data_IF_046459447903
#
_entry.id   IF_046459447903
#
_cell.length_a   1.000
_cell.length_b   1.000
_cell.length_c   1.000
_cell.angle_alpha   90.00
_cell.angle_beta   90.00
_cell.angle_gamma   90.00
#
_symmetry.space_group_name_H-M   'P 1'
#
loop_
_entity.id
_entity.type
_entity.pdbx_description
1 polymer ?
#
# COMPACT_ATOMS: atom_id res chain seq x y z
N UNK A 1 -5.96 -7.08 20.74
CA UNK A 1 -5.58 -6.49 19.07
C UNK A 1 -7.31 -6.86 18.51
N UNK A 2 -7.84 -7.48 18.52
CA UNK A 2 -9.34 -7.34 17.76
C UNK A 2 -9.37 -5.75 18.34
N UNK A 3 -9.16 -5.22 19.06
CA UNK A 3 -9.48 -4.06 19.86
C UNK A 3 -8.90 -2.62 18.99
N UNK A 4 -7.73 -3.16 18.33
CA UNK A 4 -7.43 -2.10 17.60
C UNK A 4 -8.45 -1.73 15.87
N UNK A 5 -8.12 -2.88 15.60
CA UNK A 5 -9.22 -2.92 14.34
C UNK A 5 -10.45 -2.46 14.34
N UNK A 6 -11.24 -2.74 15.59
CA UNK A 6 -12.55 -2.04 16.10
C UNK A 6 -12.54 -0.86 16.65
N UNK A 7 -11.59 -0.22 16.97
CA UNK A 7 -11.22 1.26 17.14
C UNK A 7 -10.85 1.87 15.82
N UNK A 8 -10.05 1.48 15.20
CA UNK A 8 -9.95 2.17 13.77
C UNK A 8 -11.52 2.48 13.07
N UNK A 9 -12.64 1.44 13.05
CA UNK A 9 -13.81 0.98 12.24
C UNK A 9 -14.42 1.88 13.48
N UNK A 10 -14.47 2.15 14.25
CA UNK A 10 -15.43 2.95 15.52
C UNK A 10 -15.30 4.45 15.50
N UNK A 11 -13.90 4.87 15.22
CA UNK A 11 -13.30 6.01 14.91
C UNK A 11 -13.51 6.63 13.34
N UNK A 12 -13.62 5.63 12.22
CA UNK A 12 -14.03 6.00 11.22
C UNK A 12 -15.70 6.61 11.40
N UNK A 13 -16.48 5.37 12.02
CA UNK A 13 -17.82 6.36 12.00
C UNK A 13 -18.10 7.74 12.81
N UNK A 14 -17.19 7.70 13.72
CA UNK A 14 -17.22 8.85 14.01
C UNK A 14 -16.98 10.62 13.97
N UNK A 15 -15.79 10.07 12.85
CA UNK A 15 -15.69 11.18 12.14
C UNK A 15 -15.23 12.26 12.77
N UNK A 16 -14.29 12.06 14.24
CA UNK A 16 -13.59 12.87 15.24
C UNK A 16 -12.42 13.18 14.34
N UNK A 17 -11.73 14.65 14.76
CA UNK A 17 -10.45 14.97 14.57
C UNK A 17 -9.74 14.39 15.68
N UNK A 18 -8.26 14.18 14.89
CA UNK A 18 -7.19 13.71 15.93
C UNK A 18 -7.07 12.66 16.35
N UNK A 19 -7.85 11.80 16.28
CA UNK A 19 -8.13 10.51 17.05
C UNK A 19 -6.62 9.50 15.55
N UNK A 20 -6.77 8.20 16.58
CA UNK A 20 -5.75 7.72 15.46
C UNK A 20 -6.24 6.76 14.67
N UNK A 21 -7.50 6.81 14.27
CA UNK A 21 -8.05 7.03 12.69
C UNK A 21 -7.38 8.20 11.97
N UNK A 22 -7.68 9.04 12.37
CA UNK A 22 -7.33 10.39 11.41
C UNK A 22 -5.93 10.78 11.24
N UNK A 23 -5.12 10.50 12.50
CA UNK A 23 -3.71 10.28 12.22
C UNK A 23 -3.09 9.37 11.47
N UNK A 24 -3.53 8.08 11.27
CA UNK A 24 -2.85 6.88 10.56
C UNK A 24 -3.59 7.54 8.81
N UNK A 25 -4.58 7.69 8.56
CA UNK A 25 -4.90 8.14 7.29
C UNK A 25 -4.14 9.25 6.90
N UNK A 26 -3.81 10.36 7.49
CA UNK A 26 -2.77 11.58 7.08
C UNK A 26 -1.35 11.13 6.85
N UNK A 27 -0.91 10.34 7.83
CA UNK A 27 0.62 9.68 8.44
C UNK A 27 0.91 8.90 7.12
N UNK A 28 -0.16 7.86 7.05
CA UNK A 28 -0.06 6.55 5.92
C UNK A 28 -0.05 7.12 4.58
N UNK A 29 -0.81 7.72 4.10
CA UNK A 29 -1.15 8.64 2.61
C UNK A 29 -0.01 9.38 2.53
N UNK A 30 0.46 10.55 3.35
CA UNK A 30 1.61 11.25 3.11
C UNK A 30 3.36 10.35 3.06
N UNK A 31 3.45 9.57 4.54
CA UNK A 31 4.36 8.93 3.87
C UNK A 31 4.60 8.17 2.59
N UNK A 32 3.30 7.16 2.34
CA UNK A 32 3.47 6.13 1.44
C UNK A 32 3.40 6.96 0.01
N UNK A 33 2.65 7.94 0.04
CA UNK A 33 2.79 8.51 -1.55
C UNK A 33 3.97 9.62 -1.56
N UNK A 34 4.92 10.36 -0.71
CA UNK A 34 6.26 10.54 -0.87
C UNK A 34 6.98 9.77 -1.26
N UNK A 35 7.08 8.33 -0.68
CA UNK A 35 8.22 7.52 -0.97
C UNK A 35 7.89 7.02 -2.29
N UNK A 36 6.67 7.39 -3.06
CA UNK A 36 6.38 7.20 -4.83
C UNK A 36 6.85 8.74 -5.47
N UNK A 37 7.23 10.03 -4.68
CA UNK A 37 7.60 10.48 -5.03
C UNK A 37 6.54 12.14 -5.38
N UNK A 38 5.06 11.82 -4.40
CA UNK A 38 4.67 12.79 -4.40
C UNK A 38 5.36 14.00 -3.63
N UNK A 39 4.52 15.01 -4.40
CA UNK A 39 5.49 16.61 -3.69
C UNK A 39 4.12 17.34 -2.42
N UNK A 40 3.33 16.78 -2.07
CA UNK A 40 2.43 16.89 -1.15
C UNK A 40 3.01 17.41 0.16
N UNK A 41 2.92 18.42 0.97
CA UNK A 41 3.66 18.47 2.25
C UNK A 41 2.28 17.46 2.94
N UNK A 42 2.88 16.99 4.65
CA UNK A 42 1.79 16.28 5.91
C UNK A 42 0.41 17.43 5.70
N UNK A 43 0.83 18.75 5.49
CA UNK A 43 -0.21 19.50 6.07
C UNK A 43 -1.06 19.52 4.94
N UNK A 44 -0.27 19.53 3.73
CA UNK A 44 -1.33 19.76 2.66
C UNK A 44 -2.04 18.41 2.38
N UNK A 45 -1.86 17.32 2.80
CA UNK A 45 -2.63 15.74 2.85
C UNK A 45 -3.19 15.76 3.95
N UNK A 46 -3.06 16.87 5.26
CA UNK A 46 -4.17 16.83 6.14
C UNK A 46 -5.41 17.52 5.52
N UNK A 47 -5.42 18.74 4.90
CA UNK A 47 -5.70 19.59 4.21
C UNK A 47 -7.21 18.84 3.62
N UNK A 48 -6.29 18.15 2.71
CA UNK A 48 -7.13 17.42 1.44
C UNK A 48 -7.71 15.92 2.22
N UNK A 49 -7.76 15.66 3.42
CA UNK A 49 -8.25 14.30 4.24
C UNK A 49 -9.59 15.17 4.81
N UNK A 50 -8.86 16.50 5.16
CA UNK A 50 -10.15 16.73 6.53
C UNK A 50 -11.43 17.70 5.83
N UNK A 51 -10.54 18.83 4.73
CA UNK A 51 -11.47 19.73 4.20
C UNK A 51 -12.16 19.39 2.75
N UNK A 52 -11.45 18.58 1.83
CA UNK A 52 -11.50 18.17 0.72
C UNK A 52 -10.51 19.67 -0.21
N UNK A 53 -9.85 20.58 0.16
CA UNK A 53 -9.12 21.46 0.10
C UNK A 53 -7.61 21.23 -0.18
N UNK A 54 -6.83 22.13 -0.64
CA UNK A 54 -5.40 22.23 -0.47
C UNK A 54 -5.00 23.82 -0.80
N UNK A 55 -4.30 23.87 0.71
CA UNK A 55 -3.64 25.87 0.28
C UNK A 55 -2.15 25.72 -0.31
N UNK A 56 -1.67 26.64 -1.19
CA UNK A 56 -0.90 26.84 -2.45
C UNK A 56 -0.42 25.86 -3.07
N UNK A 57 0.40 25.34 -3.35
CA UNK A 57 0.58 24.72 -5.19
C UNK A 57 1.09 23.24 -4.95
N UNK A 58 -0.15 22.46 -5.36
CA UNK A 58 -0.19 20.78 -4.89
C UNK A 58 -0.35 20.57 -7.12
N UNK A 59 -0.03 19.26 -7.05
CA UNK A 59 0.22 18.94 -8.54
C UNK A 59 -1.51 18.45 -8.19
N UNK A 60 -1.98 18.23 -9.49
CA UNK A 60 -3.37 17.47 -9.36
C UNK A 60 -3.70 16.06 -9.70
N UNK A 61 -2.55 15.09 -10.07
CA UNK A 61 -1.73 13.69 -9.94
C UNK A 61 -1.97 13.35 -8.35
N UNK A 62 -0.76 14.64 -7.28
CA UNK A 62 -0.40 14.22 -6.08
C UNK A 62 -2.09 13.99 -5.22
N UNK A 63 -2.64 14.76 -5.33
CA UNK A 63 -4.19 15.78 -4.95
C UNK A 63 -5.00 14.24 -5.12
N UNK A 64 -5.03 13.17 -6.46
CA UNK A 64 -5.86 12.08 -6.94
C UNK A 64 -5.47 11.18 -5.64
N UNK A 65 -3.68 10.86 -6.35
CA UNK A 65 -3.12 10.00 -5.78
C UNK A 65 -3.24 9.49 -4.16
N UNK A 66 -3.22 11.44 -3.30
CA UNK A 66 -3.90 11.33 -2.07
C UNK A 66 -5.29 10.94 -1.44
N UNK A 67 -6.29 11.20 -2.07
CA UNK A 67 -7.50 11.04 -2.04
C UNK A 67 -7.70 9.44 -2.11
N UNK A 68 -7.16 9.05 -3.74
CA UNK A 68 -7.15 7.42 -3.41
C UNK A 68 -6.41 6.43 -2.33
N UNK A 69 -5.86 7.16 -1.90
CA UNK A 69 -5.15 6.22 -0.68
C UNK A 69 -5.82 6.16 0.17
N UNK A 70 -6.76 7.56 0.88
CA UNK A 70 -7.75 7.58 1.82
C UNK A 70 -8.63 6.81 1.90
N UNK A 71 -9.15 6.44 0.35
CA UNK A 71 -10.37 5.11 -0.12
C UNK A 71 -9.48 3.94 0.44
N UNK A 72 -8.12 4.04 -0.30
CA UNK A 72 -8.23 2.26 -0.49
C UNK A 72 -7.77 2.02 1.41
N UNK A 73 -7.38 3.27 1.99
CA UNK A 73 -7.24 2.84 3.73
C UNK A 73 -8.52 2.60 4.04
N UNK A 74 -9.40 3.13 3.99
CA UNK A 74 -11.25 2.23 4.15
C UNK A 74 -11.67 0.99 3.44
N UNK A 75 -11.40 0.87 2.45
CA UNK A 75 -11.68 -0.12 1.55
C UNK A 75 -10.61 -1.43 2.31
N UNK A 76 -9.64 -1.25 3.35
CA UNK A 76 -8.57 -2.56 3.89
C UNK A 76 -9.22 -2.56 4.96
N UNK A 77 -9.63 -1.51 5.88
CA UNK A 77 -10.17 -2.03 6.99
C UNK A 77 -11.53 -2.60 6.93
N UNK A 78 -12.41 -2.29 5.71
CA UNK A 78 -13.81 -2.93 5.60
C UNK A 78 -12.79 -4.38 5.52
N UNK A 79 -12.45 -4.73 4.90
CA UNK A 79 -11.80 -6.31 4.71
C UNK A 79 -10.38 -6.81 5.46
N UNK A 80 -10.30 -6.06 6.39
CA UNK A 80 -9.18 -6.29 7.04
C UNK A 80 -8.71 -7.81 7.61
N UNK A 81 -9.93 -8.56 8.24
CA UNK A 81 -10.28 -9.51 8.09
C UNK A 81 -10.05 -10.90 7.17
N UNK A 82 -10.56 -10.12 5.72
CA UNK A 82 -10.26 -11.35 4.58
C UNK A 82 -8.98 -11.94 4.78
N UNK A 83 -8.62 -13.43 3.55
CA UNK A 83 -7.96 -13.73 3.53
C UNK A 83 -7.38 -12.92 2.24
N UNK A 84 -6.17 -12.91 1.99
CA UNK A 84 -5.49 -12.33 1.19
C UNK A 84 -5.85 -13.40 -0.41
N UNK A 85 -6.38 -12.27 -1.38
CA UNK A 85 -6.76 -13.07 -2.45
C UNK A 85 -5.97 -12.34 -3.49
N UNK A 86 -5.71 -12.96 -5.12
CA UNK A 86 -5.53 -12.29 -5.91
C UNK A 86 -6.36 -10.97 -6.39
N UNK A 87 -8.05 -11.18 -6.37
CA UNK A 87 -8.72 -10.71 -6.40
C UNK A 87 -9.26 -9.36 -4.99
N UNK A 88 -8.79 -10.01 -4.00
CA UNK A 88 -8.60 -8.32 -2.75
C UNK A 88 -7.53 -7.28 -3.10
N UNK A 89 -6.19 -8.06 -3.71
CA UNK A 89 -5.19 -6.84 -4.20
C UNK A 89 -5.73 -6.38 -5.70
N UNK A 90 -6.55 -7.20 -6.67
CA UNK A 90 -6.68 -6.09 -7.81
C UNK A 90 -7.62 -5.24 -7.61
N UNK A 91 -8.54 -5.16 -6.55
CA UNK A 91 -9.78 -4.46 -6.05
C UNK A 91 -8.98 -3.61 -5.25
N UNK A 92 -7.82 -3.66 -4.47
CA UNK A 92 -7.11 -2.49 -3.83
C UNK A 92 -6.75 -1.53 -4.38
N UNK A 93 -5.87 -2.28 -6.30
CA UNK A 93 -5.08 -1.61 -7.00
C UNK A 93 -6.34 -1.03 -7.68
N UNK A 94 -7.44 -1.25 -7.70
CA UNK A 94 -8.51 -0.74 -8.48
C UNK A 94 -8.84 0.83 -7.80
N UNK A 95 -9.30 0.49 -6.67
CA UNK A 95 -9.51 2.02 -5.75
C UNK A 95 -8.35 2.94 -6.03
N UNK A 96 -7.15 2.33 -6.07
CA UNK A 96 -5.85 3.42 -5.72
C UNK A 96 -5.69 4.18 -7.19
N UNK A 97 -5.65 3.29 -8.24
CA UNK A 97 -5.73 3.92 -9.66
C UNK A 97 -6.91 4.59 -10.19
N UNK A 98 -8.08 4.22 -9.44
CA UNK A 98 -9.29 5.56 -10.03
C UNK A 98 -9.18 6.60 -10.25
N UNK A 99 -9.65 7.11 -11.74
CA UNK A 99 -9.54 8.55 -12.17
C UNK A 99 -7.85 9.06 -11.84
N UNK A 100 -7.25 8.58 -12.02
CA UNK A 100 -5.67 8.86 -11.77
C UNK A 100 -5.51 9.39 -13.58
N UNK A 101 -4.62 10.70 -13.88
CA UNK A 101 -4.29 10.59 -14.73
C UNK A 101 -3.33 10.16 -16.14
N UNK A 102 -2.75 9.14 -14.99
CA UNK A 102 -2.09 7.94 -15.46
C UNK A 102 -2.88 6.44 -16.49
N UNK A 103 -3.94 6.45 -15.40
CA UNK A 103 -4.79 5.56 -15.82
C UNK A 103 -5.73 5.89 -17.01
N UNK A 104 -6.03 7.32 -16.90
CA UNK A 104 -6.77 8.04 -18.03
C UNK A 104 -5.98 8.05 -19.74
N UNK A 105 -4.87 8.46 -18.98
CA UNK A 105 -4.00 8.55 -21.00
C UNK A 105 -3.91 7.01 -21.43
N UNK A 106 -3.16 6.09 -20.64
CA UNK A 106 -3.07 4.75 -21.37
C UNK A 106 -3.69 3.45 -20.87
N UNK A 107 -4.38 2.66 -21.60
CA UNK A 107 -4.86 1.07 -21.05
C UNK A 107 -3.75 0.00 -20.21
N UNK A 108 -2.55 0.57 -20.10
CA UNK A 108 -1.56 -0.17 -19.46
C UNK A 108 -1.80 -0.07 -17.92
N UNK A 109 -1.97 1.36 -17.42
CA UNK A 109 -2.32 1.60 -16.19
C UNK A 109 -3.91 1.64 -15.95
N UNK A 110 -4.43 0.75 -16.26
CA UNK A 110 -5.74 0.69 -16.07
C UNK A 110 -6.21 -0.68 -15.05
N UNK A 111 -6.85 0.54 -14.14
CA UNK A 111 -7.18 0.28 -12.55
C UNK A 111 -7.93 -1.29 -12.51
N UNK A 112 -7.22 -2.00 -11.65
CA UNK A 112 -7.69 -3.41 -10.91
C UNK A 112 -7.30 -4.40 -12.17
N UNK A 113 -5.76 -4.47 -12.89
CA UNK A 113 -5.38 -5.16 -13.61
C UNK A 113 -3.74 -5.33 -13.52
N UNK A 114 -3.59 -6.56 -13.53
CA UNK A 114 -1.96 -7.14 -13.88
C UNK A 114 -1.20 -6.41 -14.74
N UNK A 115 -0.08 -6.32 -14.59
CA UNK A 115 0.91 -5.43 -15.58
C UNK A 115 1.04 -6.42 -17.11
N UNK A 116 0.96 -5.44 -17.93
CA UNK A 116 0.88 -6.17 -19.47
C UNK A 116 2.40 -5.90 -20.06
N UNK A 117 3.63 -4.91 -19.40
CA UNK A 117 4.69 -4.76 -20.08
C UNK A 117 5.47 -5.20 -18.92
N UNK A 118 6.81 -5.96 -18.90
CA UNK A 118 7.62 -6.10 -18.21
C UNK A 118 8.78 -4.73 -17.78
N UNK A 119 8.58 -4.56 -15.93
CA UNK A 119 9.54 -3.57 -15.58
C UNK A 119 10.64 -4.12 -14.96
N UNK A 120 10.97 -2.62 -14.31
CA UNK A 120 12.32 -3.11 -13.60
C UNK A 120 12.15 -2.38 -12.16
N UNK A 121 12.87 -3.05 -10.84
CA UNK A 121 12.78 -1.85 -9.59
C UNK A 121 14.24 -2.08 -9.25
N UNK A 122 14.87 -1.18 -9.03
CA UNK A 122 16.05 -0.56 -8.99
C UNK A 122 17.33 -1.23 -9.10
N UNK A 123 17.13 -1.37 -10.54
CA UNK A 123 17.36 -2.05 -11.81
C UNK A 123 17.40 -3.75 -12.15
N UNK A 124 16.52 -4.32 -10.97
CA UNK A 124 16.33 -5.21 -11.15
C UNK A 124 14.82 -6.01 -11.88
N UNK A 125 14.78 -6.63 -12.85
CA UNK A 125 13.65 -7.22 -13.95
C UNK A 125 13.09 -7.71 -13.11
N UNK A 126 11.65 -7.90 -12.74
CA UNK A 126 10.88 -7.97 -12.03
C UNK A 126 9.85 -9.67 -12.70
N UNK A 127 8.83 -9.91 -11.85
CA UNK A 127 8.48 -11.31 -12.21
C UNK A 127 7.87 -10.83 -13.89
N UNK A 128 7.94 -11.77 -15.26
CA UNK A 128 7.10 -11.58 -16.21
C UNK A 128 5.57 -11.57 -16.33
N UNK A 129 5.08 -10.55 -17.09
CA UNK A 129 3.43 -10.33 -17.09
C UNK A 129 2.43 -11.66 -17.09
N UNK A 130 3.34 -12.41 -17.97
CA UNK A 130 2.45 -13.78 -17.84
C UNK A 130 2.61 -14.89 -17.03
N UNK A 131 3.73 -14.35 -16.15
CA UNK A 131 3.96 -15.25 -14.83
C UNK A 131 3.37 -14.91 -13.40
N UNK A 132 3.33 -13.37 -13.48
CA UNK A 132 2.33 -12.88 -12.27
C UNK A 132 1.38 -13.23 -11.74
N UNK A 133 0.03 -13.76 -12.77
CA UNK A 133 -1.16 -14.26 -12.04
C UNK A 133 -0.98 -15.77 -10.57
N UNK A 134 -0.13 -16.56 -11.84
CA UNK A 134 0.79 -17.28 -10.76
C UNK A 134 1.57 -17.35 -10.11
N UNK A 135 2.45 -16.94 -9.99
CA UNK A 135 3.75 -16.44 -9.30
C UNK A 135 2.63 -15.70 -8.18
N UNK A 136 1.62 -14.59 -8.53
CA UNK A 136 1.01 -14.08 -6.93
C UNK A 136 0.29 -15.08 -6.58
N UNK A 137 -0.28 -15.88 -6.92
CA UNK A 137 -1.13 -16.94 -6.38
C UNK A 137 -1.11 -17.78 -5.42
N UNK A 138 0.51 -18.64 -6.05
CA UNK A 138 1.15 -19.20 -5.33
C UNK A 138 2.41 -18.59 -4.28
N UNK A 139 2.49 -17.53 -3.79
CA UNK A 139 2.69 -16.58 -2.81
C UNK A 139 2.12 -16.11 -1.93
N UNK A 140 0.53 -16.18 -2.27
CA UNK A 140 -0.82 -16.10 -1.52
C UNK A 140 -1.16 -17.08 -0.41
N UNK A 141 -0.84 -18.09 -1.49
CA UNK A 141 -1.58 -19.55 -0.77
C UNK A 141 -0.13 -19.74 0.68
N UNK A 142 1.17 -19.91 -0.34
CA UNK A 142 1.93 -20.08 1.13
C UNK A 142 1.38 -19.31 1.93
N UNK A 143 1.47 -18.11 2.09
CA UNK A 143 1.08 -17.26 3.00
C UNK A 143 0.34 -17.82 4.01
N UNK A 144 -0.65 -17.79 3.17
CA UNK A 144 -2.27 -18.12 4.10
C UNK A 144 -2.24 -19.85 4.60
N UNK A 145 -1.83 -20.25 4.06
CA UNK A 145 -1.02 -22.26 4.75
C UNK A 145 0.07 -21.53 5.80
N UNK A 146 0.67 -20.55 6.17
CA UNK A 146 2.02 -19.94 7.19
C UNK A 146 1.25 -19.55 8.90
N UNK A 147 2.11 -19.47 9.22
CA UNK A 147 2.27 -18.82 10.63
C UNK A 147 1.64 -17.46 10.58
N UNK A 148 1.97 -16.81 9.60
CA UNK A 148 1.54 -15.56 9.59
C UNK A 148 2.08 -14.47 10.70
N UNK A 149 3.25 -14.89 11.10
CA UNK A 149 3.76 -14.23 11.89
C UNK A 149 4.38 -12.65 11.45
N UNK A 150 5.26 -12.13 12.56
CA UNK A 150 6.02 -10.84 11.84
C UNK A 150 6.79 -10.91 10.61
N UNK A 151 7.77 -12.04 11.05
CA UNK A 151 8.45 -12.03 9.77
C UNK A 151 8.19 -12.78 8.42
N UNK A 152 6.33 -13.90 8.33
CA UNK A 152 6.01 -14.20 7.15
C UNK A 152 5.12 -13.04 7.26
N UNK A 153 4.68 -12.04 7.41
CA UNK A 153 4.14 -10.79 6.93
C UNK A 153 5.08 -10.10 6.04
N UNK A 154 6.58 -9.53 6.46
CA UNK A 154 7.25 -9.03 6.10
C UNK A 154 8.13 -9.65 5.03
N UNK A 155 8.00 -11.28 5.12
CA UNK A 155 8.75 -11.92 3.83
C UNK A 155 7.14 -11.92 2.48
N UNK A 156 6.21 -11.67 2.98
CA UNK A 156 5.15 -11.60 2.01
C UNK A 156 5.43 -10.36 1.47
N UNK A 157 5.39 -9.13 1.74
CA UNK A 157 5.65 -8.13 1.70
C UNK A 157 7.15 -7.93 0.52
N UNK A 158 8.12 -8.38 1.21
CA UNK A 158 9.48 -7.95 0.08
C UNK A 158 9.15 -9.24 -0.98
N UNK A 159 8.28 -10.26 -1.15
CA UNK A 159 7.82 -10.84 -2.15
C UNK A 159 7.39 -10.31 -3.15
N UNK A 160 6.11 -9.94 -2.31
CA UNK A 160 5.18 -9.29 -3.20
C UNK A 160 5.47 -7.69 -4.32
N UNK A 161 6.62 -6.96 -3.52
CA UNK A 161 7.47 -6.11 -4.24
C UNK A 161 8.39 -6.54 -5.32
N UNK A 162 9.12 -7.87 -5.00
CA UNK A 162 9.50 -8.85 -5.92
C UNK A 162 8.52 -9.40 -7.49
N UNK A 163 7.83 -9.70 -6.83
CA UNK A 163 6.77 -9.62 -8.45
C UNK A 163 6.41 -8.92 -9.22
N UNK A 164 6.07 -7.79 -8.24
CA UNK A 164 6.01 -6.33 -8.96
C UNK A 164 4.55 -6.33 -9.68
N UNK A 165 3.06 -6.56 -9.04
CA UNK A 165 1.70 -7.72 -10.14
C UNK A 165 1.52 -6.08 -10.78
N UNK A 166 1.26 -5.03 -10.55
CA UNK A 166 1.01 -4.15 -11.60
C UNK A 166 1.70 -2.97 -12.46
N UNK A 167 1.39 -2.79 -13.20
CA UNK A 167 2.35 -1.53 -13.84
C UNK A 167 2.71 -0.39 -13.06
N UNK A 168 1.83 0.27 -12.15
CA UNK A 168 2.34 1.25 -11.17
C UNK A 168 1.47 1.23 -9.58
N UNK A 169 2.02 1.58 -9.14
CA UNK A 169 1.07 1.53 -7.75
C UNK A 169 1.63 0.19 -6.84
N UNK A 170 2.81 -0.92 -6.91
CA UNK A 170 2.92 -1.96 -6.26
C UNK A 170 3.34 -1.17 -4.98
N UNK A 171 4.11 -0.02 -4.73
CA UNK A 171 4.47 0.09 -3.27
C UNK A 171 3.53 0.31 -2.39
N UNK A 172 2.95 1.49 -2.68
CA UNK A 172 1.33 1.90 -2.21
C UNK A 172 0.60 0.59 -1.77
N UNK A 173 0.76 -0.49 -2.91
CA UNK A 173 -0.89 -1.48 -2.26
C UNK A 173 0.40 -2.47 -1.77
N UNK A 174 2.07 -2.70 -1.76
CA UNK A 174 2.35 -3.56 -0.57
C UNK A 174 2.28 -3.24 0.74
N UNK A 175 2.63 -1.84 1.18
CA UNK A 175 2.72 -1.10 1.78
C UNK A 175 1.09 -1.06 3.17
N UNK A 176 0.23 -0.91 2.17
CA UNK A 176 -1.12 -1.10 2.53
C UNK A 176 -1.75 -3.24 2.91
N UNK A 177 -0.61 -3.31 2.31
CA UNK A 177 -1.37 -4.98 2.68
C UNK A 177 -0.77 -5.47 3.79
N UNK A 178 0.95 -4.74 4.04
CA UNK A 178 1.90 -4.98 5.06
C UNK A 178 1.17 -4.33 6.42
N UNK A 179 0.21 -3.46 6.27
CA UNK A 179 -0.82 -2.89 7.31
C UNK A 179 -1.60 -3.64 7.91
N UNK A 180 -2.34 -3.98 6.56
CA UNK A 180 -3.83 -5.01 6.49
C UNK A 180 -3.10 -6.18 7.72
N UNK A 181 -2.58 -7.13 6.96
CA UNK A 181 -1.78 -8.21 7.45
C UNK A 181 -1.48 -8.01 9.24
N UNK A 182 -1.10 -7.06 9.13
CA UNK A 182 -0.19 -6.75 10.83
C UNK A 182 -1.78 -6.88 11.35
N UNK A 183 -2.64 -5.96 10.95
CA UNK A 183 -4.15 -5.51 12.03
C UNK A 183 -4.80 -7.11 12.09
N UNK A 184 -5.19 -7.85 10.71
CA UNK A 184 -5.63 -9.12 11.08
C UNK A 184 -4.78 -10.07 11.55
N UNK A 185 -3.77 -9.81 11.67
CA UNK A 185 -2.61 -11.12 12.79
C UNK A 185 -2.08 -10.46 14.04
N UNK A 186 -3.03 -9.96 14.34
CA UNK A 186 -2.54 -9.54 16.02
C UNK A 186 -1.29 -8.61 16.08
N UNK A 187 -0.61 -8.34 14.69
CA UNK A 187 0.73 -7.35 15.10
C UNK A 187 0.59 -5.69 14.91
N UNK A 188 1.34 -5.35 15.50
CA UNK A 188 1.04 -3.72 15.64
C UNK A 188 1.67 -3.06 14.28
N UNK A 189 0.50 -2.39 13.24
CA UNK A 189 0.92 -2.25 12.43
C UNK A 189 1.77 -0.64 12.75
N UNK A 190 2.14 -0.33 11.88
CA UNK A 190 3.45 0.46 11.67
C UNK A 190 3.79 0.98 9.98
N UNK A 191 3.92 2.32 9.90
CA UNK A 191 4.24 3.14 8.96
C UNK A 191 5.70 3.28 8.51
N UNK A 192 6.14 2.85 7.32
CA UNK A 192 7.31 3.23 6.45
C UNK A 192 7.43 4.71 6.49
N UNK A 193 8.06 5.53 7.37
CA UNK A 193 8.45 6.90 7.29
C UNK A 193 9.41 7.61 6.13
N UNK A 194 8.89 8.65 4.95
CA UNK A 194 9.57 8.75 3.87
C UNK A 194 11.29 9.30 4.82
N UNK A 195 11.12 9.90 5.02
CA UNK A 195 12.68 9.81 5.67
C UNK A 195 13.58 8.81 5.32
N UNK A 196 12.73 7.38 6.11
CA UNK A 196 13.52 6.19 6.05
C UNK A 196 13.59 5.58 4.57
N UNK A 197 12.72 6.04 3.72
CA UNK A 197 12.90 5.36 2.74
C UNK A 197 13.98 4.54 1.86
N UNK A 198 15.48 5.15 2.30
CA UNK A 198 16.59 4.48 1.67
C UNK A 198 17.15 3.27 2.42
N UNK A 199 16.71 3.20 4.08
CA UNK A 199 16.68 2.42 4.74
C UNK A 199 15.60 0.98 4.49
N UNK A 200 14.33 1.56 3.77
CA UNK A 200 13.76 0.36 3.33
C UNK A 200 13.58 -0.07 2.47
N UNK A 201 14.49 0.65 0.97
CA UNK A 201 14.87 0.29 0.06
C UNK A 201 15.90 -0.59 -0.30
N UNK A 202 17.05 -0.45 1.26
CA UNK A 202 18.04 -1.07 1.01
C UNK A 202 17.72 -2.43 1.87
N UNK A 203 16.98 -2.22 2.73
CA UNK A 203 16.21 -3.81 3.96
C UNK A 203 15.56 -4.75 2.45
N UNK A 204 15.11 -4.06 1.48
CA UNK A 204 14.19 -5.01 0.35
C UNK A 204 15.43 -5.38 -1.37
N UNK A 205 16.22 -4.47 -1.27
CA UNK A 205 17.48 -5.23 -2.31
C UNK A 205 18.62 -5.99 -1.34
N UNK A 206 18.59 -6.49 0.11
CA UNK A 206 19.58 -7.68 0.99
C UNK A 206 18.76 -8.06 1.21
N UNK A 207 17.37 -8.31 1.27
CA UNK A 207 16.23 -9.30 1.87
C UNK A 207 16.69 -10.97 2.31
N UNK A 208 16.84 -11.48 0.83
CA UNK A 208 17.31 -12.37 0.74
C UNK A 208 18.83 -12.67 1.36
N UNK A 209 19.53 -12.34 1.74
CA UNK A 209 21.14 -12.60 2.59
C UNK A 209 20.78 -12.33 3.89
N UNK A 210 20.45 -10.67 3.88
CA UNK A 210 20.00 -9.95 5.81
C UNK A 210 18.68 -9.58 5.91
N UNK A 211 17.86 -10.33 5.86
CA UNK A 211 16.53 -9.71 6.21
C UNK A 211 16.19 -8.84 7.27
N UNK A 212 17.42 -8.95 8.49
CA UNK A 212 17.28 -8.15 9.17
C UNK A 212 17.83 -6.62 8.70
N UNK A 213 17.60 -6.40 7.59
CA UNK A 213 17.36 -4.75 7.30
C UNK A 213 16.00 -4.09 7.02
N UNK A 214 15.03 -5.65 7.05
CA UNK A 214 13.91 -5.04 6.56
C UNK A 214 12.81 -5.05 7.81
N UNK A 215 12.98 -6.44 8.64
CA UNK A 215 12.46 -7.10 10.02
C UNK A 215 13.52 -5.58 10.93
#
# INVERSE_FOLDING_TARGET
MADLLEEYRRQRRLKLEGNIYHKTQVELAYNSNHIEGSRLTEEQTRQIFETRTVDGHARLADIQDATNHFRLFDAMLDTAEEPLSPELLLSFHEVLKQGTEQAASDPIFAPGVFKALPNEVGGLVTTLPEEVPGQLASLIERYEGGSRAFEDIVDFHYRFERIHPFQDGNGRIGRMVLFKECLRNGVLPFIVPDDKKRFYYRGLANYEDEPGWLL
#
